data_IF_719729230814
#
_entry.id   IF_719729230814
#
_cell.length_a   1.000
_cell.length_b   1.000
_cell.length_c   1.000
_cell.angle_alpha   90.00
_cell.angle_beta   90.00
_cell.angle_gamma   90.00
#
_symmetry.space_group_name_H-M   'P 1'
#
loop_
_entity.id
_entity.type
_entity.pdbx_description
1 polymer ?
#
# COMPACT_ATOMS: atom_id res chain seq x y z
N UNK A 1 -4.78 -15.88 -8.18
CA UNK A 1 -3.80 -14.88 -8.74
C UNK A 1 -4.26 -13.24 -8.66
N UNK A 2 -3.76 -12.25 -7.88
CA UNK A 2 -4.35 -10.98 -7.84
C UNK A 2 -4.62 -10.75 -9.65
N UNK A 3 -5.76 -10.21 -9.79
CA UNK A 3 -6.62 -9.55 -11.00
C UNK A 3 -5.96 -8.89 -11.92
N UNK A 4 -5.12 -7.74 -11.39
CA UNK A 4 -4.63 -6.90 -12.55
C UNK A 4 -3.61 -6.45 -11.59
N UNK A 5 -2.49 -5.57 -12.55
CA UNK A 5 -1.50 -4.74 -11.90
C UNK A 5 -1.87 -3.57 -11.08
N UNK A 6 -1.17 -3.45 -10.12
CA UNK A 6 -1.38 -1.95 -9.08
C UNK A 6 -1.54 -2.69 -7.75
N UNK A 7 -1.38 -1.96 -6.60
CA UNK A 7 -1.14 -2.44 -5.22
C UNK A 7 -2.47 -2.80 -4.64
N UNK A 8 -2.37 -3.91 -3.68
CA UNK A 8 -2.80 -4.53 -3.14
C UNK A 8 -2.89 -4.63 -1.57
N UNK A 9 -3.63 -4.11 -0.54
CA UNK A 9 -3.56 -4.62 0.64
C UNK A 9 -4.59 -5.69 1.36
N UNK A 10 -3.53 -6.46 2.24
CA UNK A 10 -3.98 -7.68 2.10
C UNK A 10 -3.71 -8.07 3.46
N UNK A 11 -4.76 -8.88 4.48
CA UNK A 11 -3.74 -9.48 5.95
C UNK A 11 -2.80 -10.96 5.22
N UNK A 12 -2.10 -10.42 6.15
CA UNK A 12 -1.03 -11.86 6.51
C UNK A 12 -1.71 -12.79 6.64
N UNK A 13 -2.46 -13.57 7.50
CA UNK A 13 -3.47 -14.44 7.69
C UNK A 13 -4.27 -15.52 5.95
N UNK A 14 -4.90 -14.29 4.78
CA UNK A 14 -5.38 -14.25 3.46
C UNK A 14 -4.15 -14.97 2.99
N UNK A 15 -2.95 -14.79 2.84
CA UNK A 15 -1.72 -15.55 2.14
C UNK A 15 -1.65 -16.24 2.69
N UNK A 16 -1.50 -16.74 4.05
CA UNK A 16 -1.11 -18.40 4.14
C UNK A 16 -2.85 -19.36 4.09
N UNK A 17 -3.36 -18.76 3.87
CA UNK A 17 -4.42 -19.70 3.33
C UNK A 17 -4.28 -20.16 1.84
N UNK A 18 -3.52 -19.43 1.23
CA UNK A 18 -3.11 -19.62 -0.46
C UNK A 18 -4.14 -19.13 -1.47
N UNK A 19 -4.57 -17.75 -1.14
CA UNK A 19 -5.87 -16.82 -1.58
C UNK A 19 -5.11 -16.24 -2.99
N UNK A 20 -3.45 -16.32 -2.22
CA UNK A 20 -2.58 -15.50 -3.55
C UNK A 20 -1.85 -17.21 -4.48
N UNK A 21 -1.81 -17.05 -5.18
CA UNK A 21 -0.39 -17.41 -5.98
C UNK A 21 0.53 -16.74 -5.46
N UNK A 22 1.13 -18.03 -4.86
CA UNK A 22 2.75 -17.29 -4.08
C UNK A 22 3.39 -16.03 -5.02
N UNK A 23 3.15 -15.06 -4.38
CA UNK A 23 4.43 -13.91 -5.78
C UNK A 23 5.63 -14.55 -5.62
N UNK A 24 5.92 -13.96 -6.98
CA UNK A 24 7.18 -14.89 -7.11
C UNK A 24 8.60 -14.16 -6.28
N UNK A 25 8.48 -13.14 -5.96
CA UNK A 25 9.29 -12.37 -4.76
C UNK A 25 8.71 -11.46 -3.87
N UNK A 26 9.24 -12.04 -2.75
CA UNK A 26 9.14 -11.34 -1.43
C UNK A 26 10.48 -9.92 -1.13
N UNK A 27 10.09 -8.81 -0.62
CA UNK A 27 11.04 -7.68 -0.04
C UNK A 27 10.34 -6.85 0.95
N UNK A 28 11.33 -6.16 1.47
CA UNK A 28 10.41 -5.16 2.58
C UNK A 28 9.89 -4.16 2.13
N UNK A 29 9.35 -3.09 2.38
CA UNK A 29 8.61 -1.67 2.41
C UNK A 29 9.81 -1.25 1.96
N UNK A 30 11.14 -1.13 2.49
CA UNK A 30 11.78 -0.17 2.07
C UNK A 30 13.10 -0.77 1.04
N UNK A 31 13.05 -2.07 0.97
CA UNK A 31 13.59 -2.70 -0.30
C UNK A 31 12.88 -2.36 -1.81
N UNK A 32 11.79 -2.61 -1.57
CA UNK A 32 10.50 -2.40 -2.92
C UNK A 32 10.59 -0.92 -2.71
N UNK A 33 10.34 0.26 -1.98
CA UNK A 33 10.77 2.04 -2.06
C UNK A 33 11.79 2.40 -2.83
N UNK A 34 13.18 1.65 -2.19
CA UNK A 34 14.66 1.90 -2.40
C UNK A 34 14.50 1.03 -3.99
N UNK A 35 13.95 0.18 -4.01
CA UNK A 35 14.28 -0.32 -5.97
C UNK A 35 13.22 0.70 -6.66
N UNK A 36 11.88 1.01 -6.40
CA UNK A 36 10.97 2.28 -6.95
C UNK A 36 11.78 3.57 -7.26
N UNK A 37 12.90 4.03 -6.36
CA UNK A 37 13.58 5.39 -6.16
C UNK A 37 14.28 5.41 -7.44
N UNK A 38 15.56 4.43 -6.81
CA UNK A 38 16.64 4.19 -7.54
C UNK A 38 16.99 3.67 -9.10
N UNK A 39 16.13 3.19 -9.44
CA UNK A 39 15.67 2.63 -11.17
C UNK A 39 16.12 1.07 -10.66
N UNK A 40 15.81 0.75 -9.26
CA UNK A 40 16.01 -0.35 -9.10
C UNK A 40 15.15 -1.63 -9.92
N UNK A 41 15.66 -3.08 -10.16
CA UNK A 41 14.24 -3.50 -11.06
C UNK A 41 13.23 -3.92 -9.98
N UNK A 42 11.95 -3.52 -10.68
CA UNK A 42 10.44 -3.91 -9.81
C UNK A 42 10.41 -5.96 -10.41
N UNK A 43 10.01 -7.15 -9.41
CA UNK A 43 9.63 -7.44 -10.25
C UNK A 43 8.23 -7.20 -10.65
N UNK A 44 7.58 -8.91 -11.46
CA UNK A 44 5.93 -8.27 -11.96
C UNK A 44 5.07 -8.94 -10.84
N UNK A 45 5.38 -9.82 -10.13
CA UNK A 45 4.75 -9.68 -8.70
C UNK A 45 5.61 -9.47 -7.45
N UNK A 46 4.94 -8.98 -6.94
CA UNK A 46 6.02 -8.13 -5.68
C UNK A 46 5.31 -8.70 -4.36
N UNK A 47 5.58 -9.37 -3.21
CA UNK A 47 4.80 -9.40 -1.80
C UNK A 47 5.73 -8.60 -1.31
N UNK A 48 5.05 -7.78 -0.51
CA UNK A 48 5.62 -6.63 0.32
C UNK A 48 5.27 -6.61 1.71
N UNK A 49 6.24 -6.67 2.62
CA UNK A 49 6.24 -7.19 3.96
C UNK A 49 6.69 -6.22 4.71
N UNK A 50 6.28 -5.84 6.13
CA UNK A 50 6.51 -5.05 7.20
C UNK A 50 6.38 -3.71 7.59
N UNK A 51 5.28 -3.34 6.41
CA UNK A 51 5.16 -1.80 6.18
C UNK A 51 4.40 -1.50 8.34
N UNK A 52 3.18 -2.63 8.23
CA UNK A 52 2.90 -2.46 9.63
C UNK A 52 3.65 -2.06 10.89
N UNK A 53 4.73 -3.19 11.13
CA UNK A 53 5.82 -3.15 11.62
C UNK A 53 6.41 -1.93 12.24
N UNK A 54 6.97 -1.58 10.69
CA UNK A 54 7.84 -0.22 10.50
C UNK A 54 7.01 1.10 11.17
N UNK A 55 5.89 1.01 10.93
CA UNK A 55 4.75 1.84 11.35
C UNK A 55 4.65 1.85 13.21
N UNK A 56 4.70 0.81 13.35
CA UNK A 56 4.57 0.87 15.01
C UNK A 56 5.78 1.11 15.58
N UNK A 57 6.81 1.01 15.14
CA UNK A 57 7.96 1.23 15.38
C UNK A 57 7.87 2.84 15.44
N UNK A 58 7.57 3.76 14.58
CA UNK A 58 7.53 5.12 15.02
C UNK A 58 6.50 5.39 15.75
N UNK A 59 5.25 4.50 15.86
CA UNK A 59 3.99 5.08 16.70
C UNK A 59 5.24 4.84 18.53
N UNK A 60 5.98 3.89 18.26
CA UNK A 60 6.21 3.87 19.61
C UNK A 60 7.53 4.98 20.12
N UNK A 61 8.53 5.09 19.12
CA UNK A 61 9.67 5.80 19.52
C UNK A 61 9.04 7.40 19.62
N UNK A 62 8.15 7.61 18.92
CA UNK A 62 7.82 9.02 18.87
C UNK A 62 6.17 9.34 20.26
N UNK A 63 6.42 8.49 21.20
CA UNK A 63 5.35 8.60 22.25
C UNK A 63 3.75 7.98 21.92
N UNK A 64 3.34 7.10 22.62
CA UNK A 64 2.69 6.62 22.49
C UNK A 64 0.85 6.87 22.25
N UNK A 65 0.34 7.19 21.78
CA UNK A 65 -1.11 8.02 21.67
C UNK A 65 -1.01 9.04 20.88
N UNK A 66 -1.36 10.22 21.17
CA UNK A 66 -1.48 11.84 19.75
C UNK A 66 -0.32 11.74 18.89
N UNK A 67 1.00 12.04 19.65
CA UNK A 67 2.47 11.90 19.09
C UNK A 67 2.60 11.22 18.29
N UNK A 68 2.69 9.63 18.73
CA UNK A 68 2.88 8.98 17.82
C UNK A 68 1.93 8.92 16.85
N UNK A 69 0.46 8.66 16.96
CA UNK A 69 -0.17 8.89 15.53
C UNK A 69 -0.06 9.57 14.66
N UNK A 70 0.37 11.20 15.06
CA UNK A 70 0.97 12.47 14.13
C UNK A 70 2.37 11.58 13.31
N UNK A 71 3.35 10.86 14.41
CA UNK A 71 4.15 10.29 13.23
C UNK A 71 3.96 9.40 12.45
N UNK A 72 3.38 8.34 12.78
CA UNK A 72 2.76 7.50 11.79
C UNK A 72 1.97 8.06 10.53
N UNK A 73 1.09 8.88 10.41
CA UNK A 73 0.53 9.92 9.68
C UNK A 73 1.59 10.93 8.24
N UNK A 74 2.64 11.35 9.33
CA UNK A 74 3.87 11.83 8.90
C UNK A 74 4.18 10.90 7.45
N UNK A 75 4.43 9.61 8.24
CA UNK A 75 5.42 8.54 7.52
C UNK A 75 4.39 7.96 6.10
N UNK A 76 3.34 7.94 6.51
CA UNK A 76 2.17 7.08 5.82
C UNK A 76 2.11 8.16 4.46
N UNK A 77 1.76 9.65 4.90
CA UNK A 77 2.02 10.35 4.13
C UNK A 77 2.96 10.46 3.00
N UNK A 78 4.03 10.15 3.49
CA UNK A 78 5.35 10.27 2.53
C UNK A 78 5.80 9.69 1.58
N UNK A 79 5.40 8.01 2.65
CA UNK A 79 5.20 6.68 1.89
C UNK A 79 4.33 6.83 0.19
N UNK A 80 2.73 7.45 0.59
CA UNK A 80 1.92 7.58 -0.16
C UNK A 80 2.49 8.59 -1.45
N UNK A 81 3.41 9.83 -0.73
CA UNK A 81 4.33 10.47 -1.83
C UNK A 81 4.95 10.20 -2.94
N UNK A 82 5.80 9.10 -1.95
CA UNK A 82 6.95 8.57 -2.78
C UNK A 82 6.25 7.41 -3.64
N UNK A 83 5.41 6.16 -3.58
CA UNK A 83 4.64 5.85 -4.61
C UNK A 83 3.97 6.13 -5.55
N UNK A 84 3.02 8.01 -5.53
CA UNK A 84 2.77 8.48 -6.31
C UNK A 84 3.62 9.40 -7.03
N UNK A 85 4.83 10.01 -6.71
CA UNK A 85 5.46 10.73 -7.41
C UNK A 85 5.40 10.29 -9.05
N UNK A 86 5.98 10.88 -9.77
CA UNK A 86 5.75 11.23 -11.18
C UNK A 86 6.69 10.30 -11.93
N UNK A 87 8.36 9.95 -11.46
CA UNK A 87 9.08 9.10 -11.51
C UNK A 87 8.77 7.51 -11.06
N UNK A 88 8.65 7.55 -10.15
CA UNK A 88 7.95 6.28 -9.40
C UNK A 88 6.75 5.68 -10.70
N UNK A 89 5.72 6.69 -10.62
CA UNK A 89 4.41 6.60 -11.50
C UNK A 89 4.92 5.69 -12.32
N UNK A 90 5.81 6.88 -13.36
CA UNK A 90 6.24 6.29 -15.12
C UNK A 90 6.53 4.81 -15.00
N UNK A 91 7.41 4.39 -13.77
CA UNK A 91 8.20 3.13 -13.78
C UNK A 91 6.72 2.09 -13.59
N UNK A 92 6.17 2.15 -12.27
CA UNK A 92 4.97 1.48 -11.89
C UNK A 92 3.94 1.06 -13.47
N UNK A 93 3.91 2.29 -14.21
CA UNK A 93 2.93 2.29 -15.67
C UNK A 93 4.00 0.98 -16.52
N UNK A 94 4.89 1.22 -16.30
CA UNK A 94 5.87 0.54 -17.86
C UNK A 94 5.95 -0.87 -17.15
N UNK A 95 6.60 -0.96 -16.00
CA UNK A 95 6.91 -2.35 -15.60
C UNK A 95 5.82 -2.90 -15.19
N UNK A 96 4.25 -2.20 -14.87
CA UNK A 96 3.21 -2.64 -14.35
C UNK A 96 3.14 -4.19 -13.42
N UNK A 97 3.65 -4.01 -12.28
CA UNK A 97 3.97 -4.93 -11.19
C UNK A 97 2.27 -4.72 -10.73
N UNK A 98 2.58 -6.37 -10.16
CA UNK A 98 1.26 -6.23 -9.17
C UNK A 98 2.10 -6.20 -7.68
N UNK A 99 1.66 -5.85 -6.85
CA UNK A 99 2.59 -5.50 -5.41
C UNK A 99 1.23 -5.54 -4.31
N UNK A 100 1.81 -6.77 -3.52
CA UNK A 100 1.24 -6.83 -2.43
C UNK A 100 1.14 -6.38 -0.89
N UNK A 101 0.84 -5.48 -0.73
CA UNK A 101 1.56 -5.04 0.99
C UNK A 101 0.65 -6.29 1.99
N UNK A 102 1.18 -6.79 2.95
CA UNK A 102 0.90 -7.95 3.82
C UNK A 102 1.08 -6.71 4.97
N UNK A 103 -0.13 -6.89 5.69
CA UNK A 103 -0.25 -5.97 6.91
C UNK A 103 -0.97 -7.32 7.80
N UNK A 104 -0.37 -7.23 9.20
CA UNK A 104 -1.31 -7.71 10.18
C UNK A 104 -2.42 -7.73 10.68
N UNK A 105 -3.09 -6.60 10.86
CA UNK A 105 -4.35 -7.04 10.80
C UNK A 105 -5.16 -5.36 9.84
N UNK A 106 -6.17 -5.77 9.18
CA UNK A 106 -6.89 -4.80 8.45
C UNK A 106 -8.32 -5.00 9.11
N UNK A 107 -9.40 -4.48 8.80
CA UNK A 107 -10.69 -3.88 9.24
C UNK A 107 -11.50 -3.13 7.91
N UNK A 108 -12.42 -3.85 7.70
CA UNK A 108 -13.00 -2.91 6.49
C UNK A 108 -14.65 -2.54 7.16
N UNK A 109 -14.59 -1.30 7.11
CA UNK A 109 -15.83 -0.33 7.66
C UNK A 109 -16.35 0.37 6.75
N UNK A 110 -16.63 1.79 7.25
CA UNK A 110 -16.60 3.24 6.77
C UNK A 110 -15.21 3.64 6.03
N UNK A 111 -14.30 3.00 6.26
CA UNK A 111 -12.56 3.13 5.66
C UNK A 111 -11.82 2.04 6.21
N UNK A 112 -10.92 1.81 5.87
CA UNK A 112 -9.91 0.79 5.60
C UNK A 112 -9.08 0.81 6.52
N UNK A 113 -9.14 0.09 7.91
CA UNK A 113 -8.45 0.36 9.07
C UNK A 113 -7.46 -0.53 9.01
N UNK A 114 -6.08 -0.41 9.23
CA UNK A 114 -4.80 -0.76 9.03
C UNK A 114 -3.85 -0.66 10.17
N UNK A 115 -3.42 -1.97 10.70
CA UNK A 115 -1.86 -1.98 11.62
C UNK A 115 -1.50 -2.81 12.10
N UNK A 116 -1.24 -3.32 13.55
CA UNK A 116 -0.70 -4.28 13.86
C UNK A 116 -1.70 -5.02 15.07
N UNK A 117 -1.70 -6.38 15.82
CA UNK A 117 -1.78 -7.05 16.65
C UNK A 117 -1.22 -7.03 17.48
N UNK A 118 -1.25 -6.52 19.08
CA UNK A 118 -0.64 -6.39 20.32
C UNK A 118 -0.61 -7.63 20.97
N UNK A 119 0.87 -7.91 21.33
CA UNK A 119 0.51 -9.51 21.80
C UNK A 119 0.81 -9.27 23.52
N UNK A 120 0.37 -10.12 24.09
CA UNK A 120 -0.05 -11.35 23.92
C UNK A 120 -1.78 -11.35 23.50
N UNK A 121 -2.48 -10.23 23.69
CA UNK A 121 -3.86 -10.17 23.79
C UNK A 121 -4.60 -10.24 22.17
N UNK A 122 -3.65 -10.41 21.14
CA UNK A 122 -3.85 -10.05 19.92
C UNK A 122 -4.87 -9.37 19.94
N UNK A 123 -5.39 -8.19 20.89
CA UNK A 123 -5.88 -7.12 20.33
C UNK A 123 -5.07 -6.21 19.33
N UNK A 124 -6.45 -5.23 18.49
CA UNK A 124 -5.68 -4.75 17.38
C UNK A 124 -5.54 -3.22 17.40
N UNK A 125 -4.72 -2.94 17.09
CA UNK A 125 -3.59 -1.23 17.06
C UNK A 125 -3.91 -1.15 15.98
N UNK A 126 -5.33 -0.34 15.34
CA UNK A 126 -5.42 0.91 14.27
C UNK A 126 -3.93 1.69 14.61
N UNK A 127 -2.96 1.99 13.26
CA UNK A 127 -2.13 2.83 13.09
C UNK A 127 -2.36 3.91 12.14
N UNK A 128 -3.27 3.33 11.08
CA UNK A 128 -3.37 4.02 9.98
C UNK A 128 -4.65 4.00 8.89
N UNK A 129 -5.04 4.91 8.07
CA UNK A 129 -6.55 4.06 7.15
C UNK A 129 -5.26 3.90 5.93
N UNK A 130 -5.87 2.98 5.22
CA UNK A 130 -5.60 2.46 4.20
C UNK A 130 -5.55 3.78 3.05
N UNK A 131 -7.07 4.35 2.93
CA UNK A 131 -6.84 5.46 1.94
C UNK A 131 -5.96 6.50 2.29
N UNK A 132 -4.94 7.15 3.23
CA UNK A 132 -4.12 7.42 3.30
C UNK A 132 -2.96 7.18 2.68
N UNK A 133 -2.43 5.80 2.73
CA UNK A 133 -1.49 5.27 2.31
C UNK A 133 -2.14 5.00 0.41
N UNK A 134 -3.08 4.51 -0.01
CA UNK A 134 -3.36 4.29 -1.08
C UNK A 134 -4.42 4.89 -1.45
N UNK A 135 -4.48 6.48 -1.60
CA UNK A 135 -5.49 7.08 -1.71
C UNK A 135 -6.45 6.83 -2.85
N UNK A 136 -6.36 5.97 -3.86
CA UNK A 136 -7.43 5.68 -4.49
C UNK A 136 -7.65 4.24 -4.28
N UNK A 137 -7.84 3.36 -3.09
CA UNK A 137 -8.43 2.39 -2.47
C UNK A 137 -9.89 1.98 -3.44
N UNK A 138 -10.59 0.91 -4.02
CA UNK A 138 -11.03 0.44 -4.16
C UNK A 138 -11.30 -1.21 -3.84
N UNK A 139 -12.61 -1.15 -3.41
CA UNK A 139 -12.98 -2.70 -2.97
C UNK A 139 -13.00 -3.28 -3.78
N UNK A 140 -12.28 -4.45 -3.79
CA UNK A 140 -12.32 -5.99 -4.55
C UNK A 140 -12.13 -7.31 -4.21
N UNK A 141 -12.24 -8.11 -4.82
CA UNK A 141 -12.22 -9.56 -3.95
C UNK A 141 -10.75 -9.79 -4.39
N UNK A 142 -10.16 -10.84 -3.75
CA UNK A 142 -9.06 -11.82 -4.20
C UNK A 142 -9.37 -13.22 -3.10
N UNK A 143 -9.83 -14.12 -4.13
CA UNK A 143 -10.03 -15.56 -3.62
C UNK A 143 -11.04 -15.05 -2.28
N UNK A 144 -12.30 -14.74 -2.97
CA UNK A 144 -13.19 -14.51 -2.02
C UNK A 144 -13.34 -13.62 -0.56
N UNK A 145 -12.42 -13.34 -0.65
CA UNK A 145 -12.00 -11.95 0.35
C UNK A 145 -12.07 -10.78 0.01
N UNK A 146 -12.42 -9.63 0.40
CA UNK A 146 -12.30 -8.47 0.18
C UNK A 146 -11.04 -7.38 0.40
N UNK A 147 -10.47 -7.00 -0.59
CA UNK A 147 -9.29 -6.13 -0.41
C UNK A 147 -9.14 -4.64 -0.65
N UNK A 148 -8.19 -3.87 -0.35
CA UNK A 148 -8.09 -2.98 -0.95
C UNK A 148 -6.97 -2.61 -2.15
N UNK A 149 -7.59 -2.22 -3.04
CA UNK A 149 -7.10 -2.03 -4.50
C UNK A 149 -7.30 -0.65 -5.31
N UNK A 150 -5.98 -0.43 -5.41
CA UNK A 150 -5.62 0.44 -6.17
C UNK A 150 -4.66 0.56 -7.44
N UNK A 151 -5.19 0.77 -8.55
CA UNK A 151 -4.90 1.16 -9.94
C UNK A 151 -3.72 2.07 -10.59
N UNK A 152 -2.57 1.49 -10.80
CA UNK A 152 -1.83 2.65 -11.53
C UNK A 152 -2.60 3.74 -12.98
N UNK A 153 -2.99 4.66 -12.31
CA UNK A 153 -3.88 5.04 -13.32
C UNK A 153 -2.67 6.22 -14.51
N UNK A 154 -3.27 6.23 -15.54
CA UNK A 154 -2.79 7.56 -16.03
C UNK A 154 -3.42 8.61 -15.78
N UNK A 155 -1.99 9.70 -15.35
CA UNK A 155 -3.10 10.83 -15.21
C UNK A 155 -3.94 11.09 -16.16
N UNK A 156 -5.15 11.22 -16.27
CA UNK A 156 -6.24 12.14 -17.42
C UNK A 156 -5.45 13.63 -17.67
N UNK A 157 -4.84 13.14 -18.64
CA UNK A 157 -4.45 14.73 -19.31
C UNK A 157 -5.58 15.36 -19.08
N UNK A 158 -5.48 17.18 -18.45
CA UNK A 158 -6.87 17.67 -18.59
C UNK A 158 -7.06 18.29 -20.04
N UNK A 159 -7.70 17.73 -20.90
CA UNK A 159 -7.68 18.08 -22.37
C UNK A 159 -8.45 19.52 -21.89
N UNK A 160 -8.06 20.71 -21.58
CA UNK A 160 -8.63 22.26 -21.53
C UNK A 160 -8.75 22.21 -23.21
N UNK A 161 -9.23 22.17 -23.99
CA UNK A 161 -9.59 22.30 -24.84
C UNK A 161 -9.78 24.11 -25.11
N UNK A 162 -8.55 24.76 -25.88
CA UNK A 162 -9.21 26.19 -26.16
C UNK A 162 -8.28 26.70 -27.40
N UNK A 163 -9.22 25.96 -28.22
CA UNK A 163 -8.78 26.25 -29.42
C UNK A 163 -9.88 27.37 -29.57
N UNK A 164 -9.67 28.89 -29.40
CA UNK A 164 -10.23 30.24 -30.18
C UNK A 164 -9.27 30.85 -31.19
N UNK A 165 -9.20 30.12 -32.32
CA UNK A 165 -9.19 31.27 -33.22
C UNK A 165 -10.40 32.50 -33.54
N UNK A 166 -9.89 33.14 -33.35
CA UNK A 166 -10.76 34.58 -33.53
C UNK A 166 -9.94 35.56 -33.23
#
# INVERSE_FOLDING_TARGET
MPPSPGFYAVEKSQVQRRIVARPKETMSVISFLRALMHGGRLPKEALVTGLDRMLYHVYRLHGEGAAGREAVQQVVNALSRSLYNPQARNRLLTESPVVLFTLEYIEHGERWKAGVRIRPRNEPLELFWLEQFLPRCEVTEMGGESVCYSQFRRRREAWGGNRHVG
#
